data_IF_383079881836
#
_entry.id   IF_383079881836
#
_cell.length_a   1.000
_cell.length_b   1.000
_cell.length_c   1.000
_cell.angle_alpha   90.00
_cell.angle_beta   90.00
_cell.angle_gamma   90.00
#
_symmetry.space_group_name_H-M   'P 1'
#
loop_
_entity.id
_entity.type
_entity.pdbx_description
1 polymer ?
#
# COMPACT_ATOMS: atom_id res chain seq x y z
N UNK A 1 8.18 14.18 0.56
CA UNK A 1 7.34 14.99 -0.71
C UNK A 1 6.24 16.01 -0.20
N UNK A 2 5.61 16.25 0.89
CA UNK A 2 4.44 17.46 1.05
C UNK A 2 5.31 18.06 1.48
N UNK A 3 5.90 18.54 2.15
CA UNK A 3 6.76 19.96 2.30
C UNK A 3 7.65 20.10 1.22
N UNK A 4 8.06 19.41 0.26
CA UNK A 4 8.96 19.81 -0.87
C UNK A 4 7.65 20.50 -1.75
N UNK A 5 6.71 20.01 -1.71
CA UNK A 5 5.61 20.89 -2.87
C UNK A 5 4.97 21.98 -2.31
N UNK A 6 4.97 22.23 -0.99
CA UNK A 6 4.26 23.29 -0.21
C UNK A 6 5.55 24.71 -0.75
N UNK A 7 6.99 23.77 -0.23
CA UNK A 7 7.76 24.76 -0.31
C UNK A 7 8.48 25.37 -1.98
N UNK A 8 8.35 24.68 -2.98
CA UNK A 8 7.51 24.90 -4.28
C UNK A 8 7.22 25.74 -4.89
N UNK A 9 5.59 25.86 -4.14
CA UNK A 9 4.83 26.79 -4.08
C UNK A 9 4.93 27.97 -3.86
N UNK A 10 5.40 28.09 -2.73
CA UNK A 10 5.88 29.39 -1.59
C UNK A 10 6.85 30.51 -2.66
N UNK A 11 7.90 29.30 -3.03
CA UNK A 11 8.45 30.00 -4.10
C UNK A 11 8.76 30.64 -5.27
N UNK A 12 7.38 29.93 -5.56
CA UNK A 12 6.80 29.85 -7.14
C UNK A 12 7.72 29.31 -8.04
N UNK A 13 8.27 28.25 -7.46
CA UNK A 13 8.99 27.08 -8.20
C UNK A 13 8.00 26.37 -9.00
N UNK A 14 8.06 25.95 -10.41
CA UNK A 14 7.03 24.98 -11.13
C UNK A 14 7.72 23.42 -11.09
N UNK A 15 8.07 23.13 -10.12
CA UNK A 15 7.97 21.35 -9.51
C UNK A 15 6.96 20.58 -10.04
N UNK A 16 7.34 19.65 -10.21
CA UNK A 16 6.76 18.22 -10.42
C UNK A 16 7.14 17.35 -8.94
N UNK A 17 6.67 17.02 -7.49
CA UNK A 17 6.94 16.56 -6.56
C UNK A 17 6.04 15.35 -7.03
N UNK A 18 6.28 14.28 -6.74
CA UNK A 18 6.31 12.62 -6.93
C UNK A 18 6.29 12.62 -5.70
N UNK A 19 5.27 11.40 -4.75
CA UNK A 19 5.59 10.49 -3.79
C UNK A 19 4.96 8.98 -4.29
N UNK A 20 5.76 8.16 -4.32
CA UNK A 20 5.62 6.85 -4.53
C UNK A 20 5.58 6.14 -3.61
N UNK A 21 4.61 5.43 -3.07
CA UNK A 21 4.45 4.39 -1.61
C UNK A 21 3.64 3.23 -1.92
N UNK A 22 4.31 2.03 -1.27
CA UNK A 22 3.41 1.14 -1.47
C UNK A 22 2.51 0.78 -0.28
N UNK A 23 1.62 -0.14 -0.77
CA UNK A 23 0.32 -0.44 -0.14
C UNK A 23 0.12 -0.48 1.11
N UNK A 24 1.56 -1.66 1.49
CA UNK A 24 1.37 -1.84 3.14
C UNK A 24 2.10 -0.26 3.36
N UNK A 25 2.95 0.13 3.11
CA UNK A 25 3.51 1.20 3.78
C UNK A 25 2.77 2.42 3.76
N UNK A 26 1.58 2.49 3.20
CA UNK A 26 0.47 3.86 3.14
C UNK A 26 -0.38 3.43 4.53
N UNK A 27 -0.34 1.74 5.10
CA UNK A 27 -1.12 1.82 6.35
C UNK A 27 -0.41 2.48 8.06
N UNK A 28 1.06 2.82 7.42
CA UNK A 28 1.77 3.51 8.72
C UNK A 28 0.88 4.99 9.02
N UNK A 29 1.17 5.42 10.25
CA UNK A 29 0.56 6.47 10.68
C UNK A 29 0.95 7.68 10.05
N UNK A 30 1.83 7.83 9.98
CA UNK A 30 2.62 8.78 9.28
C UNK A 30 2.56 9.12 7.67
N UNK A 31 2.18 8.17 7.09
CA UNK A 31 1.05 7.93 5.25
C UNK A 31 -0.39 9.05 5.48
N UNK A 32 -0.58 8.21 6.40
CA UNK A 32 -2.46 8.74 7.22
C UNK A 32 -2.08 10.65 7.49
N UNK A 33 -1.21 10.72 8.50
CA UNK A 33 -0.81 12.20 8.63
C UNK A 33 -1.02 12.63 7.68
N UNK A 34 0.18 12.30 6.64
CA UNK A 34 0.57 13.14 5.46
C UNK A 34 -0.88 13.39 4.38
N UNK A 35 -1.50 12.46 4.14
CA UNK A 35 -2.48 12.75 3.46
C UNK A 35 -3.33 13.64 3.81
N UNK A 36 -4.05 13.37 5.38
CA UNK A 36 -4.60 14.35 5.95
C UNK A 36 -4.06 15.77 5.90
N UNK A 37 -2.57 15.72 6.17
CA UNK A 37 -2.33 16.93 5.71
C UNK A 37 -2.43 17.84 4.46
N UNK A 38 -2.13 16.93 3.47
CA UNK A 38 -2.23 17.31 1.79
C UNK A 38 -3.23 17.58 1.56
N UNK A 39 -4.48 17.41 1.98
CA UNK A 39 -5.80 17.65 2.39
C UNK A 39 -6.18 18.84 2.07
N UNK A 40 -5.72 19.50 3.06
CA UNK A 40 -5.75 20.51 3.61
C UNK A 40 -5.11 22.14 3.31
N UNK A 41 -3.27 21.64 2.80
CA UNK A 41 -2.51 22.65 2.76
C UNK A 41 -2.89 22.67 1.54
N UNK A 42 -2.41 23.72 1.05
CA UNK A 42 -2.04 24.15 -0.91
C UNK A 42 -1.01 23.54 -1.36
N UNK A 43 -0.77 22.43 -2.24
CA UNK A 43 0.13 21.68 -2.68
C UNK A 43 -0.19 21.10 -3.97
N UNK A 44 0.50 20.44 -5.10
CA UNK A 44 0.44 19.87 -6.01
C UNK A 44 1.03 18.56 -6.02
N UNK A 45 1.76 17.97 -4.61
CA UNK A 45 1.81 16.42 -5.04
C UNK A 45 0.80 15.45 -5.60
N UNK A 46 1.88 14.88 -6.08
CA UNK A 46 1.20 13.42 -7.19
C UNK A 46 1.57 12.34 -6.18
N UNK A 47 0.36 11.44 -5.53
CA UNK A 47 1.01 10.60 -4.74
C UNK A 47 0.89 8.67 -5.68
N UNK A 48 1.72 8.26 -6.08
CA UNK A 48 1.30 7.00 -7.11
C UNK A 48 1.64 5.95 -5.86
N UNK A 49 0.21 5.33 -5.83
CA UNK A 49 0.03 3.76 -5.23
C UNK A 49 0.23 3.04 -5.63
N UNK A 50 1.54 2.17 -5.65
CA UNK A 50 2.04 1.06 -6.05
C UNK A 50 1.08 0.11 -5.08
N UNK A 51 0.26 -0.79 -5.35
CA UNK A 51 -0.57 -1.88 -5.41
C UNK A 51 0.06 -3.09 -5.49
N UNK A 52 0.34 -3.96 -4.98
CA UNK A 52 0.62 -5.02 -5.09
C UNK A 52 0.33 -6.09 -4.14
N UNK A 53 -0.58 -5.53 -2.70
CA UNK A 53 -0.70 -6.75 -2.12
C UNK A 53 0.02 -7.29 -1.11
N UNK A 54 1.22 -6.71 -1.04
CA UNK A 54 2.34 -7.49 -0.20
C UNK A 54 3.47 -6.29 0.10
N UNK A 55 3.65 -6.64 1.33
CA UNK A 55 4.66 -6.03 2.41
C UNK A 55 6.21 -6.92 1.96
N UNK A 56 6.67 -7.33 2.64
CA UNK A 56 7.44 -8.47 3.26
C UNK A 56 6.56 -9.68 3.35
N UNK A 57 5.34 -10.15 3.64
CA UNK A 57 4.18 -10.45 3.83
C UNK A 57 3.13 -10.02 3.04
N UNK A 58 1.93 -10.73 3.15
CA UNK A 58 0.66 -10.52 2.92
C UNK A 58 0.29 -9.14 3.16
N UNK A 59 -0.10 -8.40 3.00
CA UNK A 59 -0.96 -7.03 3.40
C UNK A 59 -1.87 -7.16 4.70
N UNK A 60 -2.23 -6.95 5.66
CA UNK A 60 -3.17 -7.07 6.25
C UNK A 60 -3.83 -5.90 6.54
N UNK A 61 -5.51 -5.94 7.57
CA UNK A 61 -6.02 -4.80 7.84
C UNK A 61 -7.06 -4.10 7.06
N UNK A 62 -8.23 -3.56 7.65
CA UNK A 62 -8.95 -2.91 6.99
C UNK A 62 -8.82 -2.12 5.78
N UNK A 63 -7.78 -1.54 6.02
CA UNK A 63 -7.23 -0.40 4.97
C UNK A 63 -6.78 -1.34 3.76
N UNK A 64 -6.19 -2.21 3.37
CA UNK A 64 -6.09 -3.26 2.47
C UNK A 64 -6.80 -3.82 2.03
N UNK A 65 -8.16 -4.34 2.50
CA UNK A 65 -9.45 -4.58 2.19
C UNK A 65 -10.20 -3.64 1.58
N UNK A 66 -10.04 -2.59 2.03
CA UNK A 66 -11.03 -1.41 1.21
C UNK A 66 -9.72 -1.09 0.00
N UNK A 67 -8.86 -0.71 -0.19
CA UNK A 67 -8.11 -0.95 -1.37
C UNK A 67 -8.87 -1.76 -2.40
N UNK A 68 -8.74 -3.16 -2.04
CA UNK A 68 -8.96 -4.96 -2.83
C UNK A 68 -10.68 -4.15 -3.40
N UNK A 69 -11.43 -3.77 -2.41
CA UNK A 69 -13.00 -3.36 -2.95
C UNK A 69 -12.87 -2.39 -4.03
N UNK A 70 -12.37 -1.15 -4.16
CA UNK A 70 -11.75 -0.40 -5.01
C UNK A 70 -11.64 -0.94 -6.50
N UNK A 71 -10.56 -1.61 -5.92
CA UNK A 71 -10.24 -2.95 -7.39
C UNK A 71 -11.22 -3.66 -8.03
N UNK A 72 -11.61 -3.90 -7.46
CA UNK A 72 -13.05 -5.38 -7.88
C UNK A 72 -14.10 -4.53 -9.06
N UNK A 73 -14.10 -2.85 -8.71
CA UNK A 73 -15.45 -2.72 -9.45
C UNK A 73 -14.76 -2.23 -10.66
N UNK A 74 -14.70 -3.26 -11.59
CA UNK A 74 -14.18 -3.18 -13.18
C UNK A 74 -15.13 -2.17 -13.84
N UNK A 75 -16.80 -2.16 -13.29
CA UNK A 75 -18.01 -1.27 -14.11
C UNK A 75 -17.69 -0.07 -13.89
N UNK A 76 -16.99 0.43 -12.70
CA UNK A 76 -16.63 1.85 -12.35
C UNK A 76 -15.55 2.46 -13.22
N UNK A 77 -14.71 1.87 -13.36
CA UNK A 77 -13.31 1.90 -14.14
C UNK A 77 -13.44 2.47 -15.65
N UNK A 78 -14.59 1.17 -16.00
CA UNK A 78 -14.77 1.31 -17.40
C UNK A 78 -15.89 2.68 -17.69
N UNK A 79 -16.86 3.37 -16.78
CA UNK A 79 -17.55 4.09 -17.07
C UNK A 79 -16.82 5.48 -17.09
N UNK A 80 -16.39 5.65 -16.12
CA UNK A 80 -15.60 6.87 -15.89
C UNK A 80 -14.41 7.03 -17.28
N UNK A 81 -13.62 6.27 -17.50
CA UNK A 81 -13.35 6.17 -19.13
C UNK A 81 -13.59 6.57 -20.18
N UNK A 82 -14.56 6.09 -20.28
CA UNK A 82 -15.86 6.00 -21.35
C UNK A 82 -16.27 7.35 -21.58
N UNK A 83 -16.46 7.89 -20.34
CA UNK A 83 -17.25 9.40 -20.02
C UNK A 83 -16.00 10.49 -20.42
N UNK A 84 -15.04 10.42 -19.56
CA UNK A 84 -13.89 11.43 -19.85
C UNK A 84 -13.72 11.10 -21.26
N UNK A 85 -13.39 10.31 -22.42
CA UNK A 85 -12.94 10.22 -23.44
C UNK A 85 -14.25 10.84 -24.65
N UNK A 86 -15.87 10.33 -23.51
CA UNK A 86 -16.58 11.23 -24.78
C UNK A 86 -16.55 12.95 -24.72
N UNK A 87 -16.47 13.05 -23.44
CA UNK A 87 -16.27 14.23 -23.08
C UNK A 87 -15.48 15.67 -23.75
N UNK A 88 -13.97 14.95 -23.85
CA UNK A 88 -13.07 15.19 -24.95
C UNK A 88 -13.54 15.12 -25.90
N UNK A 89 -13.75 14.56 -26.76
CA UNK A 89 -14.31 14.15 -27.99
C UNK A 89 -15.54 15.44 -28.69
N UNK A 90 -15.89 15.26 -27.59
CA UNK A 90 -17.32 16.30 -27.71
C UNK A 90 -16.96 18.30 -27.18
N UNK A 91 -15.19 18.28 -27.35
CA UNK A 91 -15.02 19.58 -26.70
C UNK A 91 -15.11 20.56 -25.92
N UNK A 92 -15.68 19.58 -24.92
CA UNK A 92 -16.60 20.45 -23.92
C UNK A 92 -15.50 20.78 -22.97
N UNK A 93 -14.13 20.58 -22.71
CA UNK A 93 -13.32 20.95 -21.80
C UNK A 93 -12.97 22.51 -22.13
N UNK A 94 -13.87 23.67 -21.98
CA UNK A 94 -13.18 24.86 -21.17
C UNK A 94 -12.92 24.82 -19.78
N UNK A 95 -12.27 26.14 -18.95
CA UNK A 95 -11.82 25.64 -17.70
C UNK A 95 -12.96 26.08 -16.86
N UNK A 96 -14.28 26.90 -17.31
CA UNK A 96 -14.95 27.33 -16.46
C UNK A 96 -15.95 26.51 -16.50
N UNK A 97 -16.49 25.25 -17.28
CA UNK A 97 -17.52 24.57 -17.79
C UNK A 97 -16.73 23.56 -17.08
N UNK A 98 -15.41 23.15 -16.66
CA UNK A 98 -14.33 22.07 -16.26
C UNK A 98 -15.18 21.92 -14.64
N UNK A 99 -15.22 22.91 -13.94
CA UNK A 99 -15.46 22.96 -12.54
C UNK A 99 -17.04 22.73 -12.27
N UNK A 100 -17.76 22.68 -13.03
CA UNK A 100 -18.97 22.35 -13.26
C UNK A 100 -19.15 20.69 -13.61
N UNK A 101 -18.58 20.32 -14.74
CA UNK A 101 -18.26 18.71 -14.76
C UNK A 101 -17.95 18.06 -14.14
N UNK A 102 -16.92 18.54 -13.31
CA UNK A 102 -16.13 17.75 -11.73
C UNK A 102 -17.22 17.67 -11.03
N UNK A 103 -18.42 18.90 -10.84
CA UNK A 103 -19.37 18.54 -9.68
C UNK A 103 -20.58 18.14 -9.97
N UNK A 104 -20.65 18.02 -11.36
CA UNK A 104 -21.69 16.62 -12.10
C UNK A 104 -21.55 15.57 -11.84
N UNK A 105 -19.83 15.17 -12.31
CA UNK A 105 -19.87 13.99 -12.44
C UNK A 105 -19.61 13.09 -11.00
N UNK A 106 -18.95 14.24 -10.11
CA UNK A 106 -19.15 13.64 -8.65
C UNK A 106 -20.90 13.44 -8.38
N UNK A 107 -21.56 13.90 -8.41
CA UNK A 107 -23.14 13.89 -8.73
C UNK A 107 -23.40 12.74 -8.76
N UNK A 108 -23.50 12.15 -9.86
CA UNK A 108 -23.57 10.78 -10.83
C UNK A 108 -23.39 9.93 -10.54
N UNK A 109 -21.43 10.50 -9.95
CA UNK A 109 -20.85 9.28 -9.30
C UNK A 109 -21.61 8.68 -8.02
N UNK A 110 -22.07 9.85 -6.89
CA UNK A 110 -22.76 9.25 -6.00
C UNK A 110 -24.40 8.93 -5.98
N UNK A 111 -25.43 8.91 -7.27
CA UNK A 111 -26.06 8.31 -7.58
C UNK A 111 -25.63 6.71 -8.12
N UNK A 112 -24.50 6.50 -8.32
CA UNK A 112 -24.48 5.13 -9.16
C UNK A 112 -23.79 4.13 -8.64
N UNK A 113 -22.95 4.44 -7.67
CA UNK A 113 -21.82 3.98 -6.75
C UNK A 113 -22.61 3.83 -5.32
N UNK A 114 -23.58 3.94 -4.89
CA UNK A 114 -24.09 3.72 -3.69
C UNK A 114 -23.62 4.47 -2.96
N UNK A 115 -22.38 5.87 -2.54
CA UNK A 115 -22.72 6.41 -1.54
C UNK A 115 -20.92 6.20 -1.20
N UNK A 116 -20.48 5.17 -1.58
CA UNK A 116 -19.14 4.37 -0.89
C UNK A 116 -18.13 5.67 -1.86
N UNK A 117 -17.36 6.62 -1.02
CA UNK A 117 -16.51 7.21 -1.51
C UNK A 117 -14.92 6.10 -1.16
N UNK A 118 -14.32 6.28 -2.06
CA UNK A 118 -12.41 5.78 -1.40
C UNK A 118 -12.31 7.03 -0.26
N UNK A 119 -11.51 6.52 0.54
CA UNK A 119 -10.76 7.52 1.67
C UNK A 119 -10.32 8.54 1.11
N UNK A 120 -9.23 8.09 -0.05
CA UNK A 120 -8.77 10.02 -0.68
C UNK A 120 -9.63 10.84 -1.13
N UNK A 121 -10.99 10.42 -1.83
CA UNK A 121 -11.79 11.51 -2.58
C UNK A 121 -12.62 11.78 -0.58
N UNK A 122 -13.21 11.01 0.10
CA UNK A 122 -12.99 11.60 1.39
C UNK A 122 -12.36 12.62 1.97
N UNK A 123 -11.12 12.66 1.97
CA UNK A 123 -10.03 13.26 2.29
C UNK A 123 -9.91 14.69 1.00
N UNK A 124 -10.92 14.66 0.27
CA UNK A 124 -10.88 15.75 -0.80
C UNK A 124 -9.44 15.72 -1.47
N UNK A 125 -8.91 14.37 -1.70
CA UNK A 125 -7.84 14.52 -2.68
C UNK A 125 -8.29 13.35 -4.13
N UNK A 126 -7.85 14.06 -5.22
CA UNK A 126 -8.04 13.46 -6.55
C UNK A 126 -7.25 12.07 -6.92
N UNK A 127 -8.57 11.18 -7.23
CA UNK A 127 -8.06 9.80 -7.14
C UNK A 127 -8.44 9.30 -8.72
N UNK A 128 -6.64 8.86 -8.80
CA UNK A 128 -6.96 8.33 -10.24
C UNK A 128 -6.46 6.83 -10.33
N UNK A 129 -7.12 6.16 -11.39
CA UNK A 129 -6.92 4.71 -11.56
C UNK A 129 -7.70 3.42 -10.98
N UNK A 130 -7.72 2.74 -11.18
CA UNK A 130 -6.39 1.58 -10.83
C UNK A 130 -6.07 1.52 -12.24
N UNK A 131 -4.83 1.59 -12.51
CA UNK A 131 -4.33 1.44 -14.03
C UNK A 131 -3.22 0.07 -14.07
N UNK A 132 -2.62 -0.52 -14.75
CA UNK A 132 -1.78 -1.59 -14.99
C UNK A 132 -0.21 -0.60 -14.80
N UNK A 133 0.26 -1.29 -13.80
CA UNK A 133 1.50 -0.39 -13.57
C UNK A 133 3.02 -0.77 -14.60
N UNK A 134 2.36 -2.21 -15.18
CA UNK A 134 3.70 -2.69 -15.73
C UNK A 134 3.31 -2.22 -17.66
N UNK A 135 2.43 -1.76 -17.68
CA UNK A 135 1.42 -0.83 -18.91
C UNK A 135 2.35 0.42 -18.79
N UNK A 136 3.74 0.41 -19.02
CA UNK A 136 4.24 1.82 -19.80
C UNK A 136 3.79 2.92 -20.23
N UNK A 137 3.16 2.11 -21.79
CA UNK A 137 2.58 3.21 -22.54
C UNK A 137 1.01 3.71 -21.93
N UNK A 138 0.67 3.23 -20.95
CA UNK A 138 -0.53 3.47 -20.27
C UNK A 138 -0.39 4.37 -19.47
N UNK A 139 0.68 4.13 -18.55
CA UNK A 139 1.69 4.92 -17.34
C UNK A 139 1.93 6.48 -17.65
N UNK A 140 2.84 6.19 -19.07
CA UNK A 140 3.26 7.62 -19.45
C UNK A 140 1.71 8.45 -19.92
N UNK A 141 0.71 7.77 -20.65
CA UNK A 141 -0.35 8.48 -21.15
C UNK A 141 -0.64 9.29 -20.15
N UNK A 142 -1.24 8.57 -18.91
CA UNK A 142 -1.38 8.58 -17.58
C UNK A 142 -1.04 9.54 -16.71
N UNK A 143 0.26 10.11 -16.37
CA UNK A 143 1.19 10.93 -16.05
C UNK A 143 1.27 12.38 -16.63
N UNK A 144 0.93 12.36 -17.83
CA UNK A 144 0.82 13.01 -18.96
C UNK A 144 -0.20 13.67 -18.77
N UNK A 145 -1.41 13.06 -18.98
CA UNK A 145 -2.63 13.33 -18.96
C UNK A 145 -3.06 14.80 -17.19
N UNK A 146 -2.74 13.94 -16.01
CA UNK A 146 -2.64 14.24 -14.73
C UNK A 146 -1.78 15.35 -14.20
N UNK A 147 -0.48 15.67 -14.50
CA UNK A 147 0.55 16.43 -14.52
C UNK A 147 0.50 17.85 -14.16
N UNK A 148 -0.43 18.28 -15.12
CA UNK A 148 -0.69 19.83 -14.69
C UNK A 148 -2.46 19.87 -14.00
N UNK A 149 -2.75 19.05 -13.37
CA UNK A 149 -4.13 19.36 -12.55
C UNK A 149 -3.56 19.42 -11.06
N UNK A 150 -4.17 20.65 -10.85
CA UNK A 150 -3.59 21.42 -9.67
C UNK A 150 -4.12 20.67 -8.36
N UNK A 151 -3.78 20.58 -7.19
CA UNK A 151 -3.82 19.99 -6.06
C UNK A 151 -2.97 18.57 -5.50
N UNK A 152 -3.49 18.23 -4.41
CA UNK A 152 -3.30 16.89 -4.40
C UNK A 152 -3.90 15.74 -5.51
N UNK A 153 -2.92 14.79 -5.54
CA UNK A 153 -3.80 13.65 -6.29
C UNK A 153 -3.09 12.43 -5.98
N UNK A 154 -3.65 11.08 -6.18
CA UNK A 154 -3.15 9.62 -6.33
C UNK A 154 -3.47 9.05 -7.57
N UNK A 155 -2.41 8.18 -7.77
CA UNK A 155 -2.76 7.83 -9.19
C UNK A 155 -1.89 6.65 -8.44
N UNK A 156 -3.29 5.50 -8.47
CA UNK A 156 -3.22 4.21 -8.47
C UNK A 156 -2.49 3.10 -9.15
N UNK A 157 -1.97 2.27 -9.16
CA UNK A 157 -1.21 1.43 -10.40
C UNK A 157 -1.38 0.30 -9.16
N UNK A 158 -1.22 -1.06 -10.02
CA UNK A 158 -1.03 -2.42 -9.80
C UNK A 158 -0.50 -2.78 -10.19
N UNK A 159 0.49 -3.82 -9.40
CA UNK A 159 1.44 -4.43 -10.09
C UNK A 159 1.90 -5.65 -9.17
N UNK A 160 2.86 -6.51 -10.06
CA UNK A 160 2.67 -8.00 -9.31
C UNK A 160 4.51 -8.05 -8.97
N UNK A 161 4.53 -8.32 -8.26
CA UNK A 161 5.89 -8.05 -6.90
C UNK A 161 6.60 -9.14 -7.48
N UNK A 162 8.40 -9.37 -8.65
CA UNK A 162 8.92 -9.95 -9.14
C UNK A 162 8.37 -10.27 -10.50
N UNK A 163 7.74 -9.27 -10.86
CA UNK A 163 7.52 -9.45 -12.25
C UNK A 163 8.28 -9.24 -13.32
N UNK A 164 8.47 -10.57 -14.40
CA UNK A 164 9.23 -10.79 -14.97
C UNK A 164 10.14 -12.10 -14.69
N UNK A 165 10.41 -12.29 -13.59
CA UNK A 165 10.94 -13.52 -12.90
C UNK A 165 9.84 -14.56 -12.34
N UNK A 166 9.82 -15.54 -12.87
CA UNK A 166 9.06 -16.43 -12.54
C UNK A 166 9.22 -17.09 -10.92
N UNK A 167 10.47 -17.72 -10.40
CA UNK A 167 10.69 -17.62 -9.24
C UNK A 167 9.75 -16.84 -8.11
N UNK A 168 10.56 -15.74 -8.15
CA UNK A 168 9.89 -14.15 -7.57
C UNK A 168 8.24 -13.73 -7.26
N UNK A 169 7.96 -14.33 -8.63
CA UNK A 169 5.98 -14.52 -8.87
C UNK A 169 5.80 -15.13 -8.50
N UNK A 170 6.29 -16.54 -8.23
CA UNK A 170 5.77 -17.75 -7.48
C UNK A 170 6.04 -17.69 -5.51
N UNK A 171 7.06 -16.88 -4.99
CA UNK A 171 7.30 -17.09 -3.74
C UNK A 171 7.81 -15.16 -3.42
N UNK A 172 7.01 -14.40 -3.83
CA UNK A 172 6.88 -13.44 -3.82
C UNK A 172 7.53 -12.94 -2.14
N UNK A 173 6.98 -13.26 -1.23
CA UNK A 173 8.32 -13.71 0.14
C UNK A 173 9.64 -13.90 0.26
N UNK A 174 9.78 -15.36 -0.03
CA UNK A 174 10.98 -16.00 0.08
C UNK A 174 12.23 -14.77 -1.20
N UNK A 175 11.71 -14.15 -1.90
CA UNK A 175 12.44 -13.27 -3.04
C UNK A 175 12.13 -11.69 -2.58
N UNK A 176 11.79 -11.44 -1.24
CA UNK A 176 11.82 -9.89 -1.02
C UNK A 176 13.00 -9.44 -0.83
N UNK A 177 14.42 -10.40 -0.36
CA UNK A 177 15.43 -10.12 0.12
C UNK A 177 16.10 -11.83 0.00
N UNK A 178 16.06 -12.19 -1.14
CA UNK A 178 16.36 -13.41 -1.62
C UNK A 178 18.21 -13.79 -1.09
N UNK A 179 19.05 -13.02 -0.78
CA UNK A 179 20.86 -12.93 -1.20
C UNK A 179 21.14 -13.71 -2.34
N UNK A 180 22.42 -14.21 -2.44
CA UNK A 180 22.67 -14.83 -3.64
C UNK A 180 21.95 -15.84 -4.03
N UNK A 181 21.86 -15.24 -5.56
CA UNK A 181 21.10 -16.83 -6.26
C UNK A 181 21.79 -16.80 -7.91
N UNK A 182 21.49 -18.15 -8.13
CA UNK A 182 21.78 -18.22 -9.91
C UNK A 182 20.33 -17.93 -10.12
N UNK A 183 20.62 -17.07 -11.16
CA UNK A 183 19.58 -16.08 -11.95
C UNK A 183 18.90 -17.19 -12.91
N UNK A 184 19.29 -18.18 -13.66
CA UNK A 184 19.21 -18.89 -14.41
C UNK A 184 18.35 -20.07 -13.79
N UNK A 185 18.64 -20.81 -12.74
CA UNK A 185 17.96 -21.66 -11.73
C UNK A 185 16.77 -21.12 -10.74
N UNK A 186 17.05 -19.73 -10.54
CA UNK A 186 16.67 -19.62 -9.17
C UNK A 186 16.90 -20.33 -7.93
N UNK A 187 17.93 -21.17 -8.16
CA UNK A 187 18.82 -21.64 -6.43
C UNK A 187 19.18 -20.85 -5.91
N UNK A 188 18.87 -20.79 -4.64
CA UNK A 188 19.59 -19.72 -3.55
C UNK A 188 21.04 -20.12 -3.33
N UNK A 189 22.01 -19.36 -3.45
CA UNK A 189 23.54 -19.59 -3.14
C UNK A 189 23.53 -19.76 -1.91
N UNK A 190 23.45 -20.30 -0.70
CA UNK A 190 23.61 -20.59 0.72
C UNK A 190 25.45 -20.53 0.73
N UNK A 191 25.91 -19.60 1.37
CA UNK A 191 27.57 -19.64 1.55
C UNK A 191 27.25 -20.29 2.72
N UNK A 192 26.43 -20.97 3.66
CA UNK A 192 26.67 -21.74 4.70
C UNK A 192 26.00 -23.11 4.78
N UNK A 193 26.79 -23.90 5.31
CA UNK A 193 26.62 -25.34 5.62
C UNK A 193 25.37 -25.40 6.79
N UNK A 194 23.92 -25.45 6.43
CA UNK A 194 22.84 -25.49 7.48
C UNK A 194 23.11 -26.57 8.85
N UNK A 195 23.84 -27.42 8.49
CA UNK A 195 24.02 -28.65 9.56
C UNK A 195 25.15 -27.78 10.50
N UNK A 196 26.23 -27.33 10.09
CA UNK A 196 27.46 -26.95 10.75
C UNK A 196 27.36 -25.59 11.55
N UNK A 197 26.24 -25.23 11.13
CA UNK A 197 26.05 -23.24 11.92
C UNK A 197 25.32 -23.37 13.14
N UNK A 198 25.44 -22.82 13.98
CA UNK A 198 24.22 -22.50 14.83
C UNK A 198 22.99 -21.73 14.17
N UNK A 199 21.35 -22.38 14.58
CA UNK A 199 20.55 -21.60 14.00
C UNK A 199 20.38 -20.40 14.26
N UNK A 200 19.70 -20.35 13.07
CA UNK A 200 19.58 -18.05 13.28
C UNK A 200 18.36 -17.96 14.12
N UNK A 201 19.06 -16.50 15.07
CA UNK A 201 18.54 -15.93 15.90
C UNK A 201 16.98 -15.96 15.66
N UNK A 202 16.37 -15.58 14.24
CA UNK A 202 14.73 -16.01 14.51
C UNK A 202 14.11 -17.04 14.32
N UNK A 203 14.55 -17.96 14.14
CA UNK A 203 14.36 -19.07 14.55
C UNK A 203 14.18 -19.93 15.27
N UNK A 204 15.52 -19.34 16.58
CA UNK A 204 15.45 -19.72 18.28
C UNK A 204 13.80 -19.16 18.71
N UNK A 205 14.15 -17.35 18.77
CA UNK A 205 13.17 -16.84 18.89
C UNK A 205 11.62 -17.45 18.42
N UNK A 206 11.67 -18.05 17.83
CA UNK A 206 10.20 -18.08 16.95
C UNK A 206 9.80 -19.48 17.91
N UNK A 207 10.97 -20.52 17.70
CA UNK A 207 10.36 -21.51 18.71
C UNK A 207 10.19 -21.65 19.81
N UNK A 208 11.51 -20.94 20.48
CA UNK A 208 10.89 -20.40 21.78
C UNK A 208 9.99 -20.12 22.92
N UNK A 209 9.79 -18.80 21.92
CA UNK A 209 7.91 -18.08 21.50
C UNK A 209 7.01 -19.05 21.50
N UNK A 210 6.87 -20.24 20.82
CA UNK A 210 5.84 -21.01 20.70
C UNK A 210 6.16 -21.93 22.06
N UNK A 211 7.08 -22.60 22.44
CA UNK A 211 7.09 -23.47 23.73
C UNK A 211 6.62 -22.69 24.89
N UNK A 212 7.40 -21.41 25.03
CA UNK A 212 6.79 -20.82 26.01
C UNK A 212 5.22 -20.60 26.33
N UNK A 213 4.93 -20.47 25.06
CA UNK A 213 3.14 -19.96 25.05
C UNK A 213 2.40 -21.10 24.81
N UNK A 214 2.96 -22.23 24.87
CA UNK A 214 2.65 -23.55 25.39
C UNK A 214 2.24 -24.07 27.07
N UNK A 215 3.43 -23.03 27.37
CA UNK A 215 3.62 -23.33 29.15
C UNK A 215 2.48 -22.58 29.92
N UNK A 216 2.19 -21.16 28.73
CA UNK A 216 1.54 -20.32 29.87
C UNK A 216 1.05 -19.50 28.48
N UNK A 217 -0.65 -19.84 28.99
CA UNK A 217 -1.63 -18.94 28.27
C UNK A 217 -1.69 -17.65 27.70
N UNK A 218 -0.93 -16.90 28.65
CA UNK A 218 -0.66 -15.44 28.63
C UNK A 218 -0.22 -14.92 28.05
N UNK A 219 1.18 -15.76 27.24
CA UNK A 219 1.86 -15.57 26.32
C UNK A 219 1.28 -14.66 24.71
N UNK A 220 1.46 -13.51 24.21
CA UNK A 220 1.08 -13.67 23.39
C UNK A 220 1.93 -12.91 21.83
N UNK A 221 1.87 -12.71 20.93
CA UNK A 221 2.89 -12.41 19.65
C UNK A 221 2.60 -11.30 18.63
N UNK A 222 2.80 -9.84 19.10
CA UNK A 222 2.33 -8.74 17.77
C UNK A 222 3.89 -8.41 17.24
N UNK A 223 3.58 -8.69 16.18
CA UNK A 223 4.72 -7.93 14.47
C UNK A 223 3.89 -7.19 13.32
N UNK A 224 5.14 -6.33 13.50
CA UNK A 224 4.59 -5.31 12.44
C UNK A 224 5.06 -5.92 10.91
N UNK A 225 3.90 -6.48 10.64
CA UNK A 225 4.29 -7.27 8.96
C UNK A 225 5.25 -7.95 8.92
N UNK A 226 5.99 -8.51 9.48
CA UNK A 226 6.92 -9.42 9.55
C UNK A 226 6.61 -10.91 10.37
N UNK A 227 5.80 -11.73 10.43
CA UNK A 227 5.63 -13.02 10.83
C UNK A 227 6.28 -14.09 10.08
N UNK A 228 7.07 -14.35 9.01
CA UNK A 228 8.03 -15.36 8.58
C UNK A 228 9.58 -14.68 8.91
N UNK A 229 9.51 -12.86 9.12
CA UNK A 229 11.12 -12.67 9.03
C UNK A 229 11.34 -12.65 10.52
N UNK A 230 10.83 -12.78 11.52
CA UNK A 230 10.88 -12.94 12.97
C UNK A 230 10.61 -14.41 13.60
N UNK A 231 10.13 -15.22 12.74
CA UNK A 231 9.82 -16.61 12.44
C UNK A 231 8.27 -16.93 13.98
N UNK A 232 7.65 -15.75 14.34
CA UNK A 232 6.66 -16.03 14.60
C UNK A 232 5.23 -16.82 13.62
N UNK A 233 5.49 -16.49 12.75
CA UNK A 233 4.47 -17.45 11.82
C UNK A 233 4.34 -19.06 12.46
N UNK A 234 5.56 -19.25 12.67
CA UNK A 234 5.56 -21.01 13.70
C UNK A 234 4.25 -20.93 14.92
N UNK A 235 4.69 -20.12 15.53
CA UNK A 235 3.21 -19.54 16.76
C UNK A 235 1.93 -19.27 15.88
N UNK A 236 1.79 -19.07 15.08
CA UNK A 236 0.59 -18.31 14.25
C UNK A 236 0.12 -19.44 13.59
N UNK A 237 0.97 -20.25 12.91
CA UNK A 237 0.32 -21.64 12.44
C UNK A 237 -0.47 -22.37 13.70
N UNK A 238 0.05 -22.60 14.72
CA UNK A 238 -0.33 -23.70 16.55
C UNK A 238 -1.53 -22.40 17.35
N UNK A 239 -1.41 -21.27 17.27
CA UNK A 239 -1.96 -20.37 18.02
C UNK A 239 -2.24 -19.81 17.29
N UNK A 240 -3.11 -19.23 16.52
CA UNK A 240 -3.57 -18.52 15.46
C UNK A 240 -4.19 -17.09 16.22
N UNK A 241 -5.23 -17.16 17.30
CA UNK A 241 -5.74 -16.39 17.75
C UNK A 241 -4.54 -15.79 19.10
N UNK A 242 -3.40 -15.74 18.89
CA UNK A 242 -2.37 -15.34 20.38
C UNK A 242 -1.54 -14.77 19.21
N UNK A 243 -1.30 -14.62 18.42
CA UNK A 243 -0.35 -13.74 17.23
C UNK A 243 -0.96 -12.96 16.45
N UNK A 244 -0.89 -11.48 16.85
CA UNK A 244 -1.27 -10.51 16.21
C UNK A 244 -0.27 -9.79 15.03
N UNK A 245 -0.90 -9.94 13.51
CA UNK A 245 0.33 -9.20 12.66
C UNK A 245 -0.35 -7.39 12.72
N UNK A 246 -0.59 -6.60 13.14
CA UNK A 246 -0.60 -4.88 12.75
C UNK A 246 -0.65 -4.25 11.72
N UNK A 247 0.08 -5.09 10.78
CA UNK A 247 0.53 -4.24 9.33
C UNK A 247 1.97 -3.98 9.79
N UNK A 248 2.55 -2.80 8.79
CA UNK A 248 3.83 -1.45 8.65
C UNK A 248 2.97 -0.46 9.51
N UNK A 249 3.14 -0.68 11.10
CA UNK A 249 2.60 0.01 12.20
C UNK A 249 3.27 -0.43 12.86
N UNK A 250 4.50 0.07 13.50
CA UNK A 250 5.32 -0.35 14.99
C UNK A 250 5.19 0.44 16.03
N UNK A 251 4.73 2.12 15.51
CA UNK A 251 4.17 2.84 17.02
C UNK A 251 3.01 2.18 17.19
N UNK A 252 1.94 1.42 16.66
CA UNK A 252 0.70 0.94 16.76
C UNK A 252 1.10 -0.45 17.50
N UNK A 253 1.83 -0.92 16.67
CA UNK A 253 2.05 -2.54 17.33
C UNK A 253 2.75 -2.25 18.95
N UNK A 254 3.38 -1.32 19.44
CA UNK A 254 4.09 -0.97 20.91
C UNK A 254 2.88 -0.32 21.48
N UNK A 255 1.84 0.24 21.27
CA UNK A 255 1.13 1.29 21.39
C UNK A 255 -0.32 -0.60 22.23
N UNK A 256 -0.23 -1.08 21.30
CA UNK A 256 -1.01 -2.12 21.47
C UNK A 256 -1.02 -3.40 22.28
N UNK A 257 0.69 -3.47 22.49
CA UNK A 257 1.21 -4.34 23.10
C UNK A 257 0.92 -4.00 24.56
N UNK A 258 1.19 -2.18 24.67
CA UNK A 258 0.85 -1.93 26.09
C UNK A 258 -0.12 -2.25 26.44
N UNK A 259 -1.41 -2.57 25.81
CA UNK A 259 -2.77 -2.32 26.14
C UNK A 259 -2.79 -3.96 26.92
N UNK A 260 -2.54 -5.05 25.64
CA UNK A 260 -2.49 -6.18 26.22
C UNK A 260 -1.48 -6.51 27.50
N UNK A 261 -0.70 -5.89 27.75
CA UNK A 261 -0.14 -6.35 29.27
C UNK A 261 -0.54 -5.35 30.20
N UNK A 262 -1.04 -4.41 29.78
CA UNK A 262 -1.88 -3.94 31.02
C UNK A 262 -2.75 -4.83 31.93
N UNK A 263 -4.11 -5.91 31.07
CA UNK A 263 -5.06 -6.30 31.22
C UNK A 263 -4.57 -7.71 31.31
N UNK A 264 -3.15 -7.74 31.54
CA UNK A 264 -2.04 -9.00 32.12
C UNK A 264 -1.67 -9.67 31.10
N UNK A 265 -1.66 -9.75 30.15
CA UNK A 265 -1.53 -10.67 28.62
C UNK A 265 0.68 -10.54 28.98
N UNK A 266 1.43 -11.02 28.42
CA UNK A 266 2.47 -10.69 28.45
C UNK A 266 2.98 -10.89 26.50
#
# INVERSE_FOLDING_TARGET
>A
GLGMSIADKMQHIDNHVIAVIGDGALTGGLAFEGLNNASSAPNNLLIILNDNNMAIDKTVGGFSQNLMRITTSKSYNRLRFKLYHLFRKMGLIDEDKRKFLLRFSNSIKNALSGGTRNIFESLSIRYFGQIDGHDVKQLVKTLTDIKNFEGPKVLHIKTVKGKGYAPAENSATEWHAPGLFNKETGERIIECDEKSEPSLYQYVFGNTLLELAEMNSKIVGVTPAMPTGCSMNVMMHEMPDRIFDVGIAEGHAVTFSAGLAKEGLM
#
